data_IF_922167939811
#
_entry.id   IF_922167939811
#
_cell.length_a   1.000
_cell.length_b   1.000
_cell.length_c   1.000
_cell.angle_alpha   90.00
_cell.angle_beta   90.00
_cell.angle_gamma   90.00
#
_symmetry.space_group_name_H-M   'P 1'
#
loop_
_entity.id
_entity.type
_entity.pdbx_description
1 polymer ?
#
# COMPACT_ATOMS: atom_id res chain seq x y z
N UNK A 1 2.42 23.12 -0.08
CA UNK A 1 2.18 22.26 0.95
C UNK A 1 0.58 21.75 0.43
N UNK A 2 -0.54 22.15 0.36
CA UNK A 2 -1.91 21.98 -0.02
C UNK A 2 -1.81 20.93 -0.88
N UNK A 3 -1.34 20.64 -2.21
CA UNK A 3 -1.32 20.00 -3.12
C UNK A 3 -0.30 18.33 -2.32
N UNK A 4 0.56 18.35 -1.74
CA UNK A 4 0.96 17.25 -0.86
C UNK A 4 0.10 16.64 -0.32
N UNK A 5 -0.50 17.36 0.58
CA UNK A 5 -1.25 16.68 1.64
C UNK A 5 -2.37 15.72 0.76
N UNK A 6 -2.95 16.22 0.02
CA UNK A 6 -4.01 15.41 -0.64
C UNK A 6 -3.78 13.68 -0.91
N UNK A 7 -2.24 13.95 -2.25
CA UNK A 7 -1.09 13.13 -2.16
C UNK A 7 -1.10 11.85 -0.91
N UNK A 8 -1.14 12.25 -0.04
CA UNK A 8 -0.76 11.54 1.36
C UNK A 8 -1.90 11.21 2.05
N UNK A 9 -2.55 11.43 1.76
CA UNK A 9 -4.36 11.22 2.15
C UNK A 9 -5.01 9.98 1.22
N UNK A 10 -4.46 10.11 0.15
CA UNK A 10 -5.02 9.32 -0.79
C UNK A 10 -4.10 7.88 -0.75
N UNK A 11 -2.79 7.86 -0.58
CA UNK A 11 -1.70 6.91 -0.42
C UNK A 11 -1.99 6.26 0.88
N UNK A 12 -2.31 6.85 2.02
CA UNK A 12 -2.59 6.49 3.43
C UNK A 12 -3.88 5.46 2.91
N UNK A 13 -4.69 5.44 2.46
CA UNK A 13 -5.92 4.86 2.45
C UNK A 13 -5.14 3.94 1.32
N UNK A 14 -4.92 3.89 0.45
CA UNK A 14 -4.69 2.91 -0.52
C UNK A 14 -4.06 1.90 0.21
N UNK A 15 -2.68 2.33 1.05
CA UNK A 15 -2.03 1.54 1.76
C UNK A 15 -2.50 0.67 2.75
N UNK A 16 -3.46 1.47 4.07
CA UNK A 16 -4.64 0.59 4.75
C UNK A 16 -5.29 -0.01 4.07
N UNK A 17 -6.04 0.54 2.87
CA UNK A 17 -6.94 -0.73 2.56
C UNK A 17 -6.48 -2.15 1.73
N UNK A 18 -5.07 -2.00 0.80
CA UNK A 18 -4.33 -3.22 0.70
C UNK A 18 -4.39 -4.07 1.50
N UNK A 19 -3.62 -3.67 2.55
CA UNK A 19 -2.80 -4.17 4.50
C UNK A 19 -3.81 -5.19 4.97
N UNK A 20 -5.13 -4.21 5.25
CA UNK A 20 -6.07 -5.11 5.46
C UNK A 20 -6.73 -6.47 4.68
N UNK A 21 -6.93 -6.08 3.25
CA UNK A 21 -7.42 -7.16 2.30
C UNK A 21 -6.28 -8.32 2.56
N UNK A 22 -4.83 -7.96 2.32
CA UNK A 22 -3.94 -8.65 2.75
C UNK A 22 -4.09 -9.50 3.95
N UNK A 23 -4.31 -9.39 5.12
CA UNK A 23 -4.51 -9.72 6.68
C UNK A 23 -5.79 -10.43 6.07
N UNK A 24 -6.58 -10.47 5.75
CA UNK A 24 -8.30 -10.92 5.27
C UNK A 24 -7.90 -12.45 4.36
N UNK A 25 -7.27 -11.92 3.81
CA UNK A 25 -6.44 -13.21 2.83
C UNK A 25 -6.05 -14.28 3.61
N UNK A 26 -5.06 -13.81 4.66
CA UNK A 26 -4.12 -14.35 5.42
C UNK A 26 -4.65 -15.26 6.39
N UNK A 27 -6.13 -14.64 7.29
CA UNK A 27 -6.64 -15.03 8.28
C UNK A 27 -7.81 -16.35 7.47
N UNK A 28 -7.89 -16.12 6.29
CA UNK A 28 -9.05 -17.48 5.96
C UNK A 28 -8.64 -18.59 6.15
N UNK A 29 -9.58 -18.98 6.49
CA UNK A 29 -9.18 -20.77 6.85
C UNK A 29 -9.76 -22.03 5.32
N UNK A 30 -9.33 -21.27 4.30
CA UNK A 30 -9.70 -21.98 3.59
C UNK A 30 -8.05 -23.15 3.27
N UNK A 31 -8.55 -24.08 2.92
CA UNK A 31 -8.08 -25.21 2.69
C UNK A 31 -7.82 -26.36 1.26
N UNK A 32 -6.73 -26.63 1.21
CA UNK A 32 -6.61 -27.11 -0.50
C UNK A 32 -6.69 -26.23 -1.66
N UNK A 33 -6.70 -26.52 -2.73
CA UNK A 33 -7.26 -25.83 -3.99
C UNK A 33 -7.37 -24.26 -3.75
N UNK A 34 -8.55 -23.96 -3.17
CA UNK A 34 -8.88 -22.66 -2.66
C UNK A 34 -7.85 -21.87 -1.28
N UNK A 35 -6.84 -22.78 -1.10
CA UNK A 35 -5.83 -21.94 -0.71
C UNK A 35 -5.13 -21.44 -1.32
N UNK A 36 -4.42 -22.11 -2.02
CA UNK A 36 -3.50 -21.73 -3.26
C UNK A 36 -3.91 -20.14 -3.80
N UNK A 37 -5.32 -20.05 -4.25
CA UNK A 37 -5.98 -18.71 -4.47
C UNK A 37 -6.02 -17.77 -3.61
N UNK A 38 -6.35 -18.15 -2.31
CA UNK A 38 -5.86 -16.89 -1.36
C UNK A 38 -4.30 -16.67 -0.67
N UNK A 39 -3.30 -17.39 -1.04
CA UNK A 39 -2.37 -17.09 -0.85
C UNK A 39 -1.57 -16.19 -2.46
N UNK A 40 -2.51 -16.86 -3.24
CA UNK A 40 -2.45 -15.74 -4.52
C UNK A 40 -2.89 -14.28 -4.42
N UNK A 41 -3.77 -14.38 -4.09
CA UNK A 41 -4.53 -13.00 -3.41
C UNK A 41 -3.81 -12.48 -2.10
N UNK A 42 -3.38 -12.89 -1.35
CA UNK A 42 -2.64 -12.32 -0.54
C UNK A 42 -1.11 -11.44 -0.92
N UNK A 43 -0.63 -12.78 -1.81
CA UNK A 43 0.73 -12.31 -2.65
C UNK A 43 0.59 -10.39 -2.89
N UNK A 44 -0.60 -10.63 -3.74
CA UNK A 44 -0.77 -9.53 -4.75
C UNK A 44 -1.27 -8.32 -3.47
N UNK A 45 -2.08 -8.69 -3.09
CA UNK A 45 -2.22 -7.11 -2.36
C UNK A 45 -1.31 -6.86 -1.61
N UNK A 46 -0.56 -7.48 -0.62
CA UNK A 46 0.94 -7.45 0.00
C UNK A 46 2.24 -6.64 -1.08
N UNK A 47 1.90 -6.97 -2.18
CA UNK A 47 3.10 -6.65 -3.32
C UNK A 47 2.08 -5.17 -3.71
N UNK A 48 0.90 -4.50 -3.56
CA UNK A 48 0.24 -3.52 -4.01
C UNK A 48 0.65 -2.56 -2.57
N UNK A 49 0.45 -3.36 -1.86
CA UNK A 49 0.90 -2.44 -0.13
C UNK A 49 2.40 -2.41 -0.66
N UNK A 50 3.51 -2.61 -1.28
CA UNK A 50 4.58 -2.57 -0.68
C UNK A 50 5.02 -1.68 -2.04
N UNK A 51 3.86 -1.56 -3.44
CA UNK A 51 4.13 -0.21 -4.07
C UNK A 51 3.88 1.21 -3.75
N UNK A 52 2.84 0.91 -2.86
CA UNK A 52 2.38 2.14 -2.20
C UNK A 52 3.12 2.74 -0.94
N UNK A 53 3.80 2.27 0.00
CA UNK A 53 5.04 2.47 0.20
C UNK A 53 6.38 3.17 -0.50
N UNK A 54 6.45 2.55 -1.48
CA UNK A 54 7.61 3.22 -2.44
C UNK A 54 7.10 4.06 -3.03
N UNK A 55 5.47 4.78 -3.72
CA UNK A 55 5.14 5.43 -4.08
C UNK A 55 5.42 6.90 -2.79
N UNK A 56 4.77 6.69 -1.73
CA UNK A 56 5.10 7.18 -0.01
C UNK A 56 6.04 8.20 -0.39
N UNK A 57 7.66 7.13 -0.50
CA UNK A 57 9.06 7.31 -0.01
C UNK A 57 9.20 8.55 -1.00
N UNK A 58 9.21 7.96 -2.76
CA UNK A 58 9.59 8.90 -3.64
C UNK A 58 8.78 10.29 -2.87
N UNK A 59 7.47 10.81 -2.90
CA UNK A 59 6.37 11.66 -2.38
C UNK A 59 7.39 12.81 -1.58
N UNK A 60 7.72 12.13 -0.41
CA UNK A 60 8.24 12.37 0.53
C UNK A 60 9.66 13.21 0.24
N UNK A 61 10.75 12.57 -0.11
CA UNK A 61 11.68 12.75 -1.23
C UNK A 61 11.71 14.13 -2.12
N UNK A 62 10.77 14.28 -2.82
CA UNK A 62 10.35 15.25 -3.45
C UNK A 62 10.31 16.26 -3.07
N UNK A 63 9.64 16.02 -1.84
CA UNK A 63 8.71 17.50 -1.13
C UNK A 63 9.95 18.09 0.34
N UNK A 64 10.76 17.24 0.40
CA UNK A 64 11.77 17.57 1.16
C UNK A 64 13.14 18.42 0.10
N UNK A 65 13.39 18.12 -0.88
CA UNK A 65 13.62 18.38 -1.79
C UNK A 65 13.41 19.49 -2.41
N UNK A 66 11.80 19.72 -2.53
CA UNK A 66 11.20 21.22 -2.92
C UNK A 66 11.42 22.30 -1.42
N UNK A 67 11.42 21.46 -0.38
CA UNK A 67 11.46 22.93 0.82
C UNK A 67 12.74 22.97 1.03
N UNK A 68 14.07 22.40 0.60
CA UNK A 68 15.48 23.03 0.73
C UNK A 68 15.64 23.80 -0.37
N UNK A 69 15.03 23.85 -1.84
CA UNK A 69 15.09 24.81 -2.71
C UNK A 69 14.52 26.37 -2.19
N UNK A 70 14.04 26.10 -1.33
CA UNK A 70 12.86 27.40 -1.21
C UNK A 70 13.72 28.04 -0.02
#
# INVERSE_FOLDING_TARGET
>A
MKKYMIFYVIDTIWIILFLVLAIMENSSTKTGLPAIGSLGRFALFSLLCIVGIIILVIVVIIQIISMKKK
#
